data_IF_157915993020
#
_entry.id   IF_157915993020
#
_cell.length_a   1.000
_cell.length_b   1.000
_cell.length_c   1.000
_cell.angle_alpha   90.00
_cell.angle_beta   90.00
_cell.angle_gamma   90.00
#
_symmetry.space_group_name_H-M   'P 1'
#
loop_
_entity.id
_entity.type
_entity.pdbx_description
1 polymer ?
#
# COMPACT_ATOMS: atom_id res chain seq x y z
N UNK A 1 -48.99 36.46 -11.76
CA UNK A 1 -48.27 35.78 -11.95
C UNK A 1 -46.55 36.20 -11.46
N UNK A 2 -46.24 35.25 -10.69
CA UNK A 2 -45.59 35.61 -9.72
C UNK A 2 -44.33 34.53 -10.26
N UNK A 3 -42.82 35.45 -10.53
CA UNK A 3 -41.80 34.86 -10.99
C UNK A 3 -41.07 34.43 -10.47
N UNK A 4 -40.72 33.15 -9.54
CA UNK A 4 -39.88 33.09 -8.28
C UNK A 4 -38.50 32.83 -9.19
N UNK A 5 -37.42 33.69 -8.03
CA UNK A 5 -36.08 33.95 -8.57
C UNK A 5 -35.41 33.08 -8.27
N UNK A 6 -34.89 32.05 -9.59
CA UNK A 6 -33.84 31.15 -9.52
C UNK A 6 -32.89 31.32 -8.90
N UNK A 7 -32.47 31.33 -7.45
CA UNK A 7 -30.95 31.36 -6.85
C UNK A 7 -30.23 30.20 -7.59
N UNK A 8 -29.08 30.68 -8.49
CA UNK A 8 -27.99 29.75 -8.85
C UNK A 8 -27.13 30.41 -7.74
N UNK A 9 -27.24 29.36 -6.64
CA UNK A 9 -26.38 28.70 -5.99
C UNK A 9 -24.82 28.59 -6.77
N UNK A 10 -23.84 29.70 -6.27
CA UNK A 10 -22.39 29.28 -6.70
C UNK A 10 -22.21 28.21 -5.85
N UNK A 11 -21.86 26.63 -6.67
CA UNK A 11 -20.66 26.18 -5.61
C UNK A 11 -19.50 26.36 -5.39
N UNK A 12 -19.62 27.53 -3.83
CA UNK A 12 -17.90 27.50 -3.09
C UNK A 12 -17.60 26.40 -2.80
N UNK A 13 -16.25 25.60 -3.68
CA UNK A 13 -15.42 25.10 -3.15
C UNK A 13 -14.80 25.67 -2.21
N UNK A 14 -15.20 24.93 -0.77
CA UNK A 14 -14.24 25.52 0.49
C UNK A 14 -13.10 24.09 0.23
N UNK A 15 -11.86 25.83 0.33
CA UNK A 15 -10.80 24.76 0.00
C UNK A 15 -9.90 23.71 1.51
N UNK A 16 -10.92 23.93 2.25
CA UNK A 16 -10.80 23.36 3.44
C UNK A 16 -10.22 22.15 2.83
N UNK A 17 -8.95 21.60 3.72
CA UNK A 17 -8.67 20.14 3.28
C UNK A 17 -9.89 19.19 4.57
N UNK A 18 -9.76 17.96 3.20
CA UNK A 18 -11.14 17.58 4.51
C UNK A 18 -10.62 17.11 5.24
N UNK A 19 -10.95 16.99 6.90
CA UNK A 19 -9.90 16.52 8.10
C UNK A 19 -9.92 14.89 8.05
N UNK A 20 -10.31 14.15 7.23
CA UNK A 20 -10.64 13.00 7.32
C UNK A 20 -9.53 11.92 6.14
N UNK A 21 -8.79 11.35 6.95
CA UNK A 21 -7.22 10.66 6.55
C UNK A 21 -7.46 9.79 5.61
N UNK A 22 -8.54 9.09 5.07
CA UNK A 22 -8.98 8.31 3.89
C UNK A 22 -9.11 9.11 2.26
N UNK A 23 -9.31 10.44 2.67
CA UNK A 23 -9.69 11.41 1.69
C UNK A 23 -8.58 12.35 1.20
N UNK A 24 -7.66 12.24 2.70
CA UNK A 24 -6.40 12.89 1.79
C UNK A 24 -5.33 11.80 1.27
N UNK A 25 -5.37 10.53 2.04
CA UNK A 25 -4.65 9.40 1.44
C UNK A 25 -5.17 9.52 0.19
N UNK A 26 -6.43 9.35 0.01
CA UNK A 26 -6.55 9.09 -1.84
C UNK A 26 -6.96 9.91 -2.43
N UNK A 27 -6.32 11.18 -2.10
CA UNK A 27 -5.81 12.54 -3.08
C UNK A 27 -4.35 12.10 -3.43
N UNK A 28 -3.65 11.66 -2.32
CA UNK A 28 -2.25 11.18 -2.39
C UNK A 28 -1.93 10.44 -3.67
N UNK A 29 -2.79 8.79 -3.46
CA UNK A 29 -2.77 8.05 -3.93
C UNK A 29 -3.04 8.48 -5.44
N UNK A 30 -4.21 9.04 -5.70
CA UNK A 30 -4.94 9.60 -6.95
C UNK A 30 -4.47 10.34 -7.72
N UNK A 31 -3.35 11.16 -7.37
CA UNK A 31 -2.26 12.02 -7.83
C UNK A 31 -1.11 11.23 -8.07
N UNK A 32 -0.20 10.46 -7.70
CA UNK A 32 0.17 9.85 -8.58
C UNK A 32 -0.16 8.37 -9.12
N UNK A 33 -1.30 8.04 -8.97
CA UNK A 33 -1.14 6.68 -9.59
C UNK A 33 -1.80 6.92 -11.06
N UNK A 34 -2.92 8.10 -11.55
CA UNK A 34 -3.59 8.09 -12.46
C UNK A 34 -2.42 9.05 -13.59
N UNK A 35 -1.82 10.05 -13.57
CA UNK A 35 -1.32 10.16 -14.12
C UNK A 35 -0.14 9.23 -14.89
N UNK A 36 0.60 7.85 -14.32
CA UNK A 36 1.27 6.96 -14.33
C UNK A 36 0.63 6.26 -14.93
N UNK A 37 -0.47 5.42 -15.11
CA UNK A 37 -1.50 4.68 -15.86
C UNK A 37 -1.99 5.19 -16.81
N UNK A 38 -2.16 6.75 -16.93
CA UNK A 38 -2.10 7.48 -18.82
C UNK A 38 -0.54 6.77 -19.17
N UNK A 39 0.42 7.30 -18.38
CA UNK A 39 1.73 7.67 -19.03
C UNK A 39 1.91 5.93 -19.70
N UNK A 40 1.75 5.19 -19.13
CA UNK A 40 1.88 3.21 -18.73
C UNK A 40 0.78 3.31 -20.91
N UNK A 41 -0.85 3.93 -20.63
CA UNK A 41 -1.13 3.72 -21.77
C UNK A 41 -0.65 4.18 -23.22
N UNK A 42 -0.15 5.47 -22.83
CA UNK A 42 0.53 6.58 -23.89
C UNK A 42 1.60 5.25 -24.72
N UNK A 43 2.27 4.88 -23.62
CA UNK A 43 3.51 4.35 -24.35
C UNK A 43 3.29 2.86 -24.68
N UNK A 44 1.77 2.32 -25.05
CA UNK A 44 1.54 1.22 -25.00
C UNK A 44 2.48 -0.13 -24.02
N UNK A 45 2.92 -0.11 -23.48
CA UNK A 45 4.33 -0.77 -21.97
C UNK A 45 3.20 -1.42 -21.46
N UNK A 46 1.95 -1.87 -21.84
CA UNK A 46 0.84 -2.78 -20.76
C UNK A 46 0.94 -4.09 -20.07
N UNK A 47 2.00 -4.54 -19.96
CA UNK A 47 2.54 -5.48 -19.34
C UNK A 47 1.81 -5.27 -17.29
N UNK A 48 1.17 -6.31 -16.98
CA UNK A 48 0.39 -6.29 -15.96
C UNK A 48 1.12 -6.04 -14.44
N UNK A 49 2.45 -6.16 -14.90
CA UNK A 49 3.74 -6.27 -14.26
C UNK A 49 4.04 -4.67 -14.34
N UNK A 50 4.35 -4.14 -14.75
CA UNK A 50 4.37 -2.20 -14.73
C UNK A 50 3.02 -1.78 -14.17
N UNK A 51 1.83 -2.41 -14.11
CA UNK A 51 0.75 -1.65 -13.69
C UNK A 51 0.87 -2.23 -11.78
N UNK A 52 0.99 -3.36 -11.84
CA UNK A 52 1.25 -3.78 -10.82
C UNK A 52 2.12 -3.03 -9.84
N UNK A 53 3.59 -2.68 -10.54
CA UNK A 53 4.72 -1.64 -9.67
C UNK A 53 3.97 -0.46 -9.61
N UNK A 54 3.76 0.30 -10.70
CA UNK A 54 3.08 1.90 -10.55
C UNK A 54 1.71 1.85 -9.44
N UNK A 55 1.11 0.64 -9.74
CA UNK A 55 0.01 0.51 -8.13
C UNK A 55 0.63 0.37 -6.72
N UNK A 56 1.94 -0.35 -6.66
CA UNK A 56 2.48 -0.38 -5.39
C UNK A 56 3.17 0.97 -5.42
N UNK A 57 3.96 1.26 -6.02
CA UNK A 57 4.73 2.73 -5.92
C UNK A 57 3.84 4.53 -5.42
N UNK A 58 2.50 4.08 -6.11
CA UNK A 58 1.76 4.70 -5.63
C UNK A 58 1.57 4.88 -4.48
N UNK A 59 0.95 3.62 -3.95
CA UNK A 59 0.83 3.47 -2.40
C UNK A 59 2.19 3.90 -1.78
N UNK A 60 2.74 3.41 -1.66
CA UNK A 60 4.24 3.51 -1.20
C UNK A 60 4.63 4.74 -0.95
N UNK A 61 4.16 6.15 -2.31
CA UNK A 61 4.85 7.17 -1.97
C UNK A 61 3.57 8.05 -1.05
N UNK A 62 2.52 7.79 -1.16
CA UNK A 62 0.98 7.99 -0.50
C UNK A 62 0.89 7.78 1.21
N UNK A 63 2.20 6.53 1.82
CA UNK A 63 2.27 5.85 2.87
C UNK A 63 3.34 6.21 3.52
N UNK A 64 4.06 7.26 2.82
CA UNK A 64 5.89 7.53 3.24
C UNK A 64 6.26 7.95 5.07
N UNK A 65 4.88 8.12 5.58
CA UNK A 65 5.03 8.52 7.13
C UNK A 65 4.60 7.19 7.86
N UNK A 66 5.24 5.90 7.10
CA UNK A 66 4.87 4.75 7.35
C UNK A 66 6.19 3.92 7.25
N UNK A 67 7.22 2.97 8.23
CA UNK A 67 8.06 2.33 7.93
C UNK A 67 8.05 1.58 6.61
N UNK A 68 7.05 0.74 7.26
CA UNK A 68 6.83 -0.26 5.67
C UNK A 68 6.85 0.31 4.27
N UNK A 69 6.20 1.67 4.19
CA UNK A 69 6.48 2.17 2.79
C UNK A 69 7.51 2.14 2.19
N UNK A 70 8.46 2.70 3.41
CA UNK A 70 10.23 3.03 2.74
C UNK A 70 10.31 1.76 2.17
N UNK A 71 10.69 0.50 3.31
CA UNK A 71 10.76 -0.83 2.54
C UNK A 71 10.33 -0.93 0.97
N UNK A 72 8.71 -0.45 1.33
CA UNK A 72 8.47 -0.73 -0.49
C UNK A 72 9.02 0.38 -1.49
N UNK A 73 9.40 1.21 -1.34
CA UNK A 73 9.76 2.34 -1.80
C UNK A 73 11.68 1.75 -2.38
N UNK A 74 12.01 1.11 -1.89
CA UNK A 74 13.34 0.49 -1.65
C UNK A 74 13.15 -0.76 -2.54
N UNK A 75 12.54 -1.19 -2.38
CA UNK A 75 12.18 -2.74 -3.10
C UNK A 75 11.88 -2.37 -4.16
N UNK A 76 11.33 -1.24 -4.90
CA UNK A 76 10.56 -1.58 -6.30
C UNK A 76 11.53 -0.54 -6.90
N UNK A 77 12.05 0.12 -5.88
CA UNK A 77 13.04 0.87 -6.87
C UNK A 77 14.64 0.17 -7.26
N UNK A 78 14.83 -1.13 -6.36
CA UNK A 78 15.65 -1.93 -6.38
C UNK A 78 15.47 -3.04 -7.41
N UNK A 79 14.55 -3.03 -8.02
CA UNK A 79 13.63 -4.26 -8.52
C UNK A 79 14.02 -4.46 -10.09
N UNK A 80 15.14 -3.31 -10.07
CA UNK A 80 15.62 -3.03 -11.56
C UNK A 80 17.07 -3.86 -11.57
N UNK A 81 17.79 -3.94 -10.40
CA UNK A 81 19.01 -4.28 -9.96
C UNK A 81 18.66 -6.12 -10.07
N UNK A 82 18.77 -7.17 -10.82
CA UNK A 82 18.82 -8.40 -10.13
C UNK A 82 19.34 -9.18 -8.99
N UNK A 83 18.66 -9.68 -8.18
CA UNK A 83 18.52 -9.83 -6.65
C UNK A 83 19.80 -10.76 -6.85
N UNK A 84 21.13 -10.29 -5.98
CA UNK A 84 21.99 -11.23 -5.32
C UNK A 84 21.42 -11.81 -3.90
N UNK A 85 21.24 -13.25 -4.24
CA UNK A 85 20.54 -13.88 -3.75
C UNK A 85 21.89 -14.46 -2.75
N UNK A 86 22.03 -13.69 -1.61
CA UNK A 86 22.65 -14.13 -0.63
C UNK A 86 21.70 -15.21 0.41
N UNK A 87 22.09 -16.78 0.10
CA UNK A 87 21.71 -17.79 0.29
C UNK A 87 22.54 -18.11 1.37
N UNK A 88 22.19 -17.54 2.83
CA UNK A 88 22.56 -18.36 3.50
C UNK A 88 21.98 -19.63 4.21
N UNK A 89 22.86 -20.54 3.68
CA UNK A 89 22.23 -21.98 4.47
C UNK A 89 22.70 -22.43 5.14
N UNK A 90 22.26 -21.99 6.30
CA UNK A 90 22.22 -23.14 7.61
C UNK A 90 21.18 -24.12 7.48
N UNK A 91 22.01 -25.27 7.72
CA UNK A 91 21.52 -26.29 7.82
C UNK A 91 20.54 -26.29 8.97
N UNK A 92 19.24 -26.97 9.08
CA UNK A 92 18.62 -27.91 10.56
C UNK A 92 18.87 -28.97 10.81
N UNK A 93 19.95 -28.73 12.53
CA UNK A 93 20.19 -29.82 12.69
C UNK A 93 19.08 -30.33 13.44
N UNK A 94 18.95 -31.44 13.11
CA UNK A 94 17.73 -32.88 13.63
C UNK A 94 17.97 -33.07 14.95
N UNK A 95 17.13 -32.08 16.08
CA UNK A 95 16.36 -32.70 17.22
C UNK A 95 14.77 -32.81 17.00
N UNK A 96 14.13 -34.05 17.34
CA UNK A 96 12.68 -34.85 17.44
C UNK A 96 12.76 -34.32 18.77
N UNK A 97 11.93 -33.54 18.97
CA UNK A 97 11.46 -33.47 20.58
C UNK A 97 9.78 -33.03 19.89
N UNK A 98 8.83 -34.33 20.18
CA UNK A 98 7.45 -34.08 20.09
C UNK A 98 6.68 -33.48 21.36
N UNK A 99 7.05 -32.17 21.58
CA UNK A 99 5.96 -31.14 22.53
C UNK A 99 5.07 -30.12 21.93
N UNK A 100 3.89 -30.53 21.90
CA UNK A 100 2.89 -29.56 21.68
C UNK A 100 3.13 -28.28 22.35
N UNK A 101 3.68 -27.40 22.37
CA UNK A 101 4.20 -25.94 22.33
C UNK A 101 3.55 -25.12 22.44
N UNK A 102 2.18 -24.12 22.78
CA UNK A 102 1.43 -23.35 22.48
C UNK A 102 2.37 -21.89 22.00
N UNK A 103 3.84 -22.35 22.63
CA UNK A 103 4.59 -20.91 22.67
C UNK A 103 5.31 -21.13 21.32
N UNK A 104 5.41 -22.14 20.65
CA UNK A 104 5.72 -22.27 19.08
C UNK A 104 4.93 -21.73 18.12
N UNK A 105 3.91 -22.57 18.43
CA UNK A 105 2.73 -21.66 17.69
C UNK A 105 3.15 -20.25 17.22
N UNK A 106 2.78 -19.37 18.57
CA UNK A 106 2.21 -18.22 18.37
C UNK A 106 4.04 -17.32 17.42
N UNK A 107 5.03 -17.99 17.25
CA UNK A 107 6.63 -17.73 17.30
C UNK A 107 5.85 -17.55 15.60
N UNK A 108 5.55 -19.12 15.45
CA UNK A 108 5.61 -19.47 13.83
C UNK A 108 4.37 -18.54 13.07
N UNK A 109 3.60 -18.27 13.80
CA UNK A 109 2.37 -16.95 13.43
C UNK A 109 2.97 -15.63 13.03
N UNK A 110 4.31 -15.22 14.09
CA UNK A 110 4.35 -13.93 14.20
C UNK A 110 5.10 -13.80 12.69
N UNK A 111 6.08 -15.24 12.37
CA UNK A 111 7.27 -15.00 11.36
C UNK A 111 6.46 -15.49 9.98
N UNK A 112 4.92 -16.02 10.08
CA UNK A 112 4.46 -16.05 8.65
C UNK A 112 3.86 -14.47 8.26
N UNK A 113 3.48 -13.27 10.02
CA UNK A 113 2.84 -11.94 9.45
C UNK A 113 3.92 -11.18 9.31
N UNK A 114 5.47 -11.57 9.58
CA UNK A 114 6.46 -10.47 9.08
C UNK A 114 6.64 -10.45 7.52
N UNK A 115 6.77 -11.76 7.25
CA UNK A 115 6.34 -12.23 5.55
C UNK A 115 5.35 -11.04 4.75
N UNK A 116 4.11 -10.88 5.27
CA UNK A 116 3.32 -10.20 4.83
C UNK A 116 3.73 -9.03 4.63
N UNK A 117 4.23 -8.33 5.39
CA UNK A 117 4.86 -6.66 5.48
C UNK A 117 6.10 -6.26 4.42
N UNK A 118 5.60 -5.28 3.72
CA UNK A 118 6.74 -4.92 3.67
C UNK A 118 8.02 -4.44 4.65
N UNK A 119 9.21 -5.08 4.37
CA UNK A 119 10.33 -5.24 5.29
C UNK A 119 9.98 -5.11 6.07
N UNK A 120 9.20 -7.02 6.79
CA UNK A 120 8.41 -6.99 7.98
C UNK A 120 9.88 -8.20 8.32
N UNK A 121 10.58 -8.14 7.93
CA UNK A 121 11.79 -9.01 8.39
C UNK A 121 13.03 -8.37 9.19
N UNK A 122 12.93 -7.04 8.62
CA UNK A 122 14.36 -6.67 9.35
C UNK A 122 13.52 -5.65 10.63
N UNK A 123 12.38 -5.38 10.79
CA UNK A 123 11.21 -4.86 12.04
C UNK A 123 11.40 -5.37 12.93
N UNK A 124 11.27 -5.33 14.53
CA UNK A 124 11.72 -5.83 15.86
C UNK A 124 9.73 -5.97 15.62
N UNK A 125 9.49 -7.08 16.57
CA UNK A 125 8.12 -7.61 16.39
C UNK A 125 7.11 -6.69 17.10
N UNK A 126 7.51 -5.26 17.97
CA UNK A 126 6.80 -4.26 18.31
C UNK A 126 6.64 -3.13 17.21
N UNK A 127 6.88 -2.78 16.48
CA UNK A 127 7.29 -2.21 15.32
C UNK A 127 6.36 -2.86 14.41
N UNK A 128 6.42 -3.92 14.00
CA UNK A 128 5.87 -4.74 13.19
C UNK A 128 4.28 -4.94 13.13
N UNK A 129 3.99 -4.83 14.29
CA UNK A 129 2.90 -5.00 15.00
C UNK A 129 2.02 -3.53 14.80
N UNK A 130 2.50 -2.70 15.24
CA UNK A 130 2.22 -1.49 14.82
C UNK A 130 1.91 -1.07 13.19
N UNK A 131 2.97 -1.33 12.59
CA UNK A 131 2.76 -1.20 11.04
C UNK A 131 2.33 -2.17 10.19
N UNK A 132 1.95 -3.08 10.58
CA UNK A 132 0.47 -4.02 10.21
C UNK A 132 -0.47 -3.42 10.19
N UNK A 133 -0.83 -2.78 11.25
CA UNK A 133 -2.41 -2.28 11.26
C UNK A 133 -2.57 -0.85 10.26
N UNK A 134 -1.48 -0.15 10.34
CA UNK A 134 -1.26 1.23 9.08
C UNK A 134 -0.97 0.14 8.22
N UNK A 135 -0.81 -0.53 7.74
CA UNK A 135 -0.62 -1.25 6.15
C UNK A 135 -1.86 -1.79 5.94
N UNK A 136 -2.59 -2.57 6.71
CA UNK A 136 -4.31 -2.68 6.75
C UNK A 136 -5.03 -1.99 5.86
N UNK A 137 -4.95 -0.50 7.03
CA UNK A 137 -5.37 0.63 6.39
C UNK A 137 -4.93 1.68 5.40
N UNK A 138 -3.75 1.51 5.26
CA UNK A 138 -3.33 1.52 4.02
C UNK A 138 -3.97 0.89 2.72
N UNK A 139 -4.09 -0.11 2.49
CA UNK A 139 -5.09 -1.35 1.24
C UNK A 139 -6.41 -1.16 1.32
N UNK A 140 -6.54 -0.64 2.77
CA UNK A 140 -8.13 -0.57 2.77
C UNK A 140 -8.53 0.92 1.68
N UNK A 141 -7.57 1.97 2.29
CA UNK A 141 -7.79 3.30 1.36
C UNK A 141 -7.77 3.12 0.19
N UNK A 142 -6.55 2.60 -0.36
CA UNK A 142 -6.40 1.84 -2.03
C UNK A 142 -7.28 1.30 -2.70
N UNK A 143 -8.06 0.60 -1.98
CA UNK A 143 -9.28 -0.06 -2.75
C UNK A 143 -10.46 0.42 -2.51
N UNK A 144 -10.59 1.72 -1.76
CA UNK A 144 -11.77 2.88 -1.95
C UNK A 144 -11.44 3.54 -3.00
N UNK A 145 -10.03 4.30 -3.16
CA UNK A 145 -9.40 4.80 -4.21
C UNK A 145 -9.49 4.61 -5.36
N UNK A 146 -9.20 3.27 -5.54
CA UNK A 146 -10.05 2.62 -7.12
C UNK A 146 -11.03 2.40 -6.96
N UNK A 147 -11.52 1.68 -6.24
CA UNK A 147 -13.44 1.77 -6.61
C UNK A 147 -14.18 3.06 -6.76
N UNK A 148 -13.65 3.93 -6.42
CA UNK A 148 -14.03 5.08 -7.09
C UNK A 148 -13.77 5.60 -8.28
N UNK A 149 -12.30 5.77 -8.67
CA UNK A 149 -12.04 6.14 -10.45
C UNK A 149 -12.70 5.11 -11.22
N UNK A 150 -12.93 3.61 -10.90
CA UNK A 150 -13.62 2.62 -11.34
C UNK A 150 -15.12 3.38 -12.39
N UNK A 151 -15.84 3.88 -10.68
CA UNK A 151 -16.92 4.42 -10.53
C UNK A 151 -17.47 5.64 -11.43
N UNK A 152 -16.31 6.52 -11.53
CA UNK A 152 -16.45 7.95 -12.01
C UNK A 152 -16.46 7.30 -13.17
N UNK A 153 -15.54 6.07 -13.71
CA UNK A 153 -15.72 6.49 -15.12
C UNK A 153 -16.66 5.26 -15.72
N UNK A 154 -18.00 4.79 -15.29
CA UNK A 154 -18.93 4.54 -15.49
C UNK A 154 -19.94 5.69 -15.80
#
# INVERSE_FOLDING_TARGET
MERQNINKKKRVFSLEPNKNPTAIFTKKYTSHLVPALKKLNMNKASSSQNVKHEVDMALALSAQEFAWSRFLLEKLSSSSKSPTTTTSSSSPNRHKEEGEDEEGEIEKRLKELQKLLPGGEEMNVEEMLSEIGNYIKCLEFQTIALKSIVQEST
#
